data_IF_731612163600
#
_entry.id   IF_731612163600
#
_cell.length_a   1.000
_cell.length_b   1.000
_cell.length_c   1.000
_cell.angle_alpha   90.00
_cell.angle_beta   90.00
_cell.angle_gamma   90.00
#
_symmetry.space_group_name_H-M   'P 1'
#
loop_
_entity.id
_entity.type
_entity.pdbx_description
1 polymer ?
#
# COMPACT_ATOMS: atom_id res chain seq x y z
N UNK A 1 -12.79 10.53 -11.73
CA UNK A 1 -11.61 9.87 -11.33
C UNK A 1 -10.14 10.77 -11.80
N UNK A 2 -9.33 10.63 -10.55
CA UNK A 2 -8.22 11.43 -10.36
C UNK A 2 -7.44 10.72 -10.80
N UNK A 3 -5.76 11.80 -11.50
CA UNK A 3 -4.71 11.26 -11.82
C UNK A 3 -3.78 11.39 -11.04
N UNK A 4 -2.90 10.02 -11.18
CA UNK A 4 -1.89 9.74 -10.39
C UNK A 4 -0.65 10.56 -10.64
N UNK A 5 0.08 10.93 -9.33
CA UNK A 5 1.32 12.12 -9.49
C UNK A 5 2.01 11.05 -10.04
N UNK A 6 3.16 11.84 -11.45
CA UNK A 6 4.02 11.17 -11.91
C UNK A 6 5.10 10.82 -11.10
N UNK A 7 5.43 11.34 -9.53
CA UNK A 7 6.19 11.28 -8.77
C UNK A 7 6.07 10.12 -8.00
N UNK A 8 4.39 9.57 -8.09
CA UNK A 8 4.08 7.92 -6.95
C UNK A 8 5.35 6.46 -7.67
N UNK A 9 5.46 6.56 -6.34
CA UNK A 9 6.52 5.33 -6.47
C UNK A 9 5.45 3.75 -6.79
N UNK A 10 5.69 3.32 -7.15
CA UNK A 10 4.86 1.91 -7.09
C UNK A 10 5.96 0.75 -7.17
N UNK A 11 5.71 0.13 -5.73
CA UNK A 11 6.21 -0.41 -4.85
C UNK A 11 5.91 -2.18 -5.17
N UNK A 12 7.21 -2.57 -4.43
CA UNK A 12 7.48 -4.21 -5.56
C UNK A 12 6.75 -5.09 -5.50
N UNK A 13 5.67 -4.80 -4.24
CA UNK A 13 4.32 -5.65 -3.82
C UNK A 13 3.44 -5.81 -5.63
N UNK A 14 3.64 -4.40 -6.16
CA UNK A 14 3.22 -4.40 -7.18
C UNK A 14 3.67 -4.85 -9.02
N UNK A 15 4.71 -5.96 -8.28
CA UNK A 15 5.59 -6.53 -9.04
C UNK A 15 4.75 -7.01 -11.00
N UNK A 16 3.82 -7.61 -10.58
CA UNK A 16 3.11 -7.66 -11.65
C UNK A 16 2.47 -6.61 -12.88
N UNK A 17 1.87 -5.52 -12.08
CA UNK A 17 1.27 -4.36 -12.51
C UNK A 17 2.33 -3.41 -13.62
N UNK A 18 2.03 -3.27 -15.01
CA UNK A 18 2.62 -2.46 -15.91
C UNK A 18 2.52 -1.00 -15.20
N UNK A 19 3.57 -0.27 -15.37
CA UNK A 19 3.15 1.19 -14.99
C UNK A 19 2.19 1.89 -16.15
N UNK A 20 2.26 1.33 -17.52
CA UNK A 20 1.47 1.88 -18.47
C UNK A 20 -0.05 1.61 -17.79
N UNK A 21 -0.55 1.19 -17.10
CA UNK A 21 -1.63 0.28 -16.86
C UNK A 21 -2.19 1.47 -15.68
N UNK A 22 -1.19 1.97 -14.48
CA UNK A 22 -1.48 2.55 -13.79
C UNK A 22 -1.57 4.42 -13.83
N UNK A 23 -2.63 4.44 -14.27
CA UNK A 23 -3.11 6.11 -14.45
C UNK A 23 -3.52 7.02 -13.62
N UNK A 24 -4.91 6.45 -13.21
CA UNK A 24 -5.86 6.37 -12.74
C UNK A 24 -6.10 5.94 -11.28
N UNK A 25 -7.23 6.65 -10.09
CA UNK A 25 -8.25 5.96 -9.14
C UNK A 25 -9.29 6.71 -9.31
N UNK A 26 -10.09 5.92 -8.76
CA UNK A 26 -11.34 6.32 -8.32
C UNK A 26 -11.69 5.95 -6.35
N UNK A 27 -12.28 6.47 -6.12
CA UNK A 27 -12.58 6.64 -4.49
C UNK A 27 -12.73 5.53 -4.13
N UNK A 28 -12.21 5.15 -2.85
CA UNK A 28 -12.17 3.74 -2.15
C UNK A 28 -13.42 4.26 -0.94
N UNK A 29 -14.73 3.84 -1.54
CA UNK A 29 -16.13 4.08 -0.69
C UNK A 29 -17.21 2.84 -0.46
N UNK A 30 -16.62 1.85 -1.17
CA UNK A 30 -18.10 0.96 -0.92
C UNK A 30 -17.66 -0.93 -1.83
N UNK A 31 -16.19 -0.74 -1.35
CA UNK A 31 -15.60 -2.29 -1.97
C UNK A 31 -14.69 -2.81 -1.12
N UNK A 32 -15.29 -3.84 -0.74
CA UNK A 32 -14.39 -4.67 0.65
C UNK A 32 -12.89 -4.46 -0.03
N UNK A 33 -12.37 -4.18 0.37
CA UNK A 33 -10.84 -4.64 -0.44
C UNK A 33 -10.28 -6.32 -0.13
N UNK A 34 -9.65 -6.77 -1.38
CA UNK A 34 -9.24 -8.24 -1.55
C UNK A 34 -8.04 -8.27 -1.46
N UNK A 35 -7.21 -9.54 -1.33
CA UNK A 35 -5.81 -9.91 -1.24
C UNK A 35 -5.65 -9.54 -2.87
N UNK A 36 -4.55 -8.42 -3.27
CA UNK A 36 -4.06 -8.53 -4.48
C UNK A 36 -5.06 -7.10 -5.20
N UNK A 37 -5.40 -6.61 -4.18
CA UNK A 37 -6.53 -5.07 -4.82
C UNK A 37 -4.98 -4.08 -5.18
N UNK A 38 -4.76 -3.50 -5.79
CA UNK A 38 -3.73 -2.04 -5.71
C UNK A 38 -4.57 -0.82 -5.33
N UNK A 39 -4.09 -0.03 -4.45
CA UNK A 39 -4.24 0.97 -4.00
C UNK A 39 -3.68 2.12 -4.02
N UNK A 40 -4.22 3.18 -4.41
CA UNK A 40 -2.47 4.40 -4.13
C UNK A 40 -3.21 5.01 -3.01
N UNK A 41 -2.19 4.92 -1.84
CA UNK A 41 -2.44 5.91 -0.76
C UNK A 41 -1.13 6.63 -0.60
N UNK A 42 -1.31 7.41 0.83
CA UNK A 42 -0.63 8.41 1.03
C UNK A 42 0.11 8.57 2.26
N UNK A 43 1.01 8.34 2.67
CA UNK A 43 1.90 8.46 3.83
C UNK A 43 1.29 9.23 4.90
N UNK A 44 0.88 9.00 5.93
CA UNK A 44 0.58 10.33 7.21
C UNK A 44 0.92 10.36 7.89
N UNK A 45 1.61 8.52 8.45
CA UNK A 45 2.29 8.91 9.88
C UNK A 45 3.70 8.14 9.21
N UNK A 46 4.99 8.07 9.83
CA UNK A 46 5.86 7.61 9.69
C UNK A 46 5.95 6.71 11.04
N UNK A 47 5.69 5.59 10.43
CA UNK A 47 6.77 4.16 11.24
C UNK A 47 8.03 4.09 11.74
N UNK A 48 8.40 2.64 11.76
CA UNK A 48 9.76 2.17 11.62
C UNK A 48 10.65 2.32 10.02
N UNK A 49 9.78 1.96 9.38
CA UNK A 49 10.39 1.83 7.87
C UNK A 49 9.60 3.12 7.15
N UNK A 50 11.08 4.24 7.17
CA UNK A 50 11.57 4.83 6.23
C UNK A 50 11.53 5.22 4.48
N UNK A 51 11.20 3.78 4.39
CA UNK A 51 11.91 3.27 2.75
C UNK A 51 10.96 2.87 2.30
N UNK A 52 10.49 2.53 1.07
CA UNK A 52 9.88 1.83 0.16
C UNK A 52 10.92 1.23 -0.76
N UNK A 53 10.78 -0.34 -1.24
CA UNK A 53 10.91 -0.84 -2.42
C UNK A 53 10.33 -0.63 -3.72
N UNK A 54 10.76 -0.11 -4.63
CA UNK A 54 10.36 0.45 -5.89
C UNK A 54 10.29 -1.26 -6.18
N UNK A 55 8.93 -1.48 -7.67
CA UNK A 55 8.93 -2.72 -8.83
C UNK A 55 10.44 -3.02 -9.07
N UNK A 56 11.54 -1.68 -9.37
CA UNK A 56 13.00 -2.06 -9.84
C UNK A 56 13.53 -2.29 -9.13
N UNK A 57 13.44 -2.80 -7.59
CA UNK A 57 14.28 -3.02 -6.87
C UNK A 57 14.85 -1.80 -5.70
N UNK A 58 14.84 -0.90 -6.68
CA UNK A 58 15.53 0.84 -5.84
C UNK A 58 14.75 1.15 -4.66
N UNK A 59 15.43 1.35 -3.79
CA UNK A 59 14.82 1.79 -2.43
C UNK A 59 14.89 3.59 -2.50
N UNK A 60 13.57 3.53 -2.11
CA UNK A 60 13.01 5.09 -1.73
C UNK A 60 12.64 5.29 -0.48
N UNK A 61 13.22 6.41 -0.25
CA UNK A 61 12.99 7.34 1.59
C UNK A 61 11.66 7.81 1.05
N UNK A 62 10.51 7.40 2.09
CA UNK A 62 9.57 8.26 2.04
C UNK A 62 9.66 9.23 3.01
N UNK A 63 8.22 10.37 2.61
CA UNK A 63 8.14 10.67 4.26
C UNK A 63 6.45 11.21 4.04
N UNK A 64 6.11 11.86 5.70
CA UNK A 64 4.97 12.24 4.88
C UNK A 64 4.28 12.91 3.73
N UNK A 65 3.12 12.63 3.09
CA UNK A 65 2.69 13.62 1.57
C UNK A 65 3.07 12.52 1.10
N UNK A 66 3.86 11.25 0.83
CA UNK A 66 4.19 11.31 -0.04
C UNK A 66 3.13 9.67 -0.66
N UNK A 67 2.91 10.17 -2.05
CA UNK A 67 1.89 8.57 -2.73
C UNK A 67 2.44 7.63 -3.39
N UNK A 68 2.29 6.65 -2.73
CA UNK A 68 2.78 5.09 -3.40
C UNK A 68 1.44 3.86 -3.55
N UNK A 69 1.68 3.67 -4.58
CA UNK A 69 0.78 2.11 -5.17
C UNK A 69 1.55 1.06 -4.32
N UNK A 70 0.27 0.66 -3.08
CA UNK A 70 0.73 -0.72 -2.31
C UNK A 70 -0.38 -1.33 -2.96
N UNK A 71 -0.36 -2.60 -2.28
CA UNK A 71 -1.28 -3.88 -2.49
C UNK A 71 -2.22 -4.71 -1.38
N UNK A 72 -2.79 -4.61 -1.21
CA UNK A 72 -3.52 -5.19 0.19
C UNK A 72 -3.26 -6.98 -0.17
N UNK A 73 -2.89 -7.31 1.13
CA UNK A 73 -2.41 -8.49 0.98
C UNK A 73 -1.98 -9.03 2.72
N UNK A 74 -2.49 -10.25 3.08
CA UNK A 74 -1.79 -10.62 4.69
C UNK A 74 -0.40 -11.14 4.65
N UNK A 75 -0.19 -10.53 5.50
CA UNK A 75 1.38 -11.47 6.30
C UNK A 75 1.63 -12.02 7.80
N UNK A 76 2.01 -12.76 7.94
CA UNK A 76 2.32 -13.59 8.88
C UNK A 76 3.69 -13.48 9.13
N UNK A 77 4.44 -12.83 10.10
CA UNK A 77 5.33 -12.95 10.78
C UNK A 77 5.91 -13.02 12.04
N UNK A 78 5.98 -14.23 12.73
CA UNK A 78 5.71 -14.75 14.09
C UNK A 78 6.74 -13.85 14.84
N UNK A 79 8.05 -13.23 14.54
CA UNK A 79 8.87 -12.16 15.45
C UNK A 79 8.39 -10.94 14.87
N UNK A 80 7.58 -10.77 14.11
CA UNK A 80 6.76 -9.19 14.61
C UNK A 80 5.39 -8.74 14.01
N UNK A 81 4.61 -9.71 13.22
CA UNK A 81 3.41 -9.58 13.02
C UNK A 81 2.51 -10.13 12.84
N UNK A 82 0.83 -10.08 12.82
CA UNK A 82 -0.08 -10.89 12.00
C UNK A 82 -0.52 -9.99 11.38
N UNK A 83 -0.80 -9.68 10.01
CA UNK A 83 -1.40 -8.92 9.37
C UNK A 83 -2.22 -9.25 8.42
N UNK A 84 -3.33 -9.23 8.07
CA UNK A 84 -4.88 -9.30 7.18
C UNK A 84 -5.10 -8.49 6.31
N UNK A 85 -5.85 -8.47 5.72
CA UNK A 85 -6.62 -7.57 4.84
C UNK A 85 -8.31 -6.91 5.35
N UNK A 86 -8.62 -6.44 5.24
CA UNK A 86 -9.83 -5.55 6.51
C UNK A 86 -10.57 -6.23 5.85
N UNK A 87 -12.04 -6.72 6.70
CA UNK A 87 -13.02 -7.19 5.88
C UNK A 87 -14.24 -6.24 5.41
N UNK A 88 -13.66 -4.72 5.96
CA UNK A 88 -14.38 -3.25 5.64
C UNK A 88 -13.64 -2.66 4.87
N UNK A 89 -13.96 -1.29 4.09
CA UNK A 89 -13.67 -0.52 3.36
C UNK A 89 -13.19 0.57 5.04
N UNK A 90 -11.93 0.70 5.11
CA UNK A 90 -11.12 1.56 5.65
C UNK A 90 -10.56 2.94 5.06
N UNK A 91 -10.43 3.99 5.66
CA UNK A 91 -10.25 5.32 5.27
C UNK A 91 -8.82 4.64 5.58
N UNK A 92 -7.95 3.94 6.74
CA UNK A 92 -6.53 3.77 6.73
C UNK A 92 -6.36 2.78 7.35
N UNK A 93 -4.61 2.30 7.20
CA UNK A 93 -4.38 0.72 7.09
C UNK A 93 -3.04 1.21 7.22
N UNK A 94 -1.86 -0.11 7.74
CA UNK A 94 -1.08 0.32 7.83
C UNK A 94 -0.25 -0.77 6.71
N UNK A 95 1.23 -0.08 6.91
CA UNK A 95 2.42 -0.66 6.24
C UNK A 95 3.00 -2.39 7.09
N UNK A 96 2.83 -3.25 6.13
CA UNK A 96 3.45 -4.15 6.81
C UNK A 96 5.36 -4.52 6.53
N UNK A 97 5.82 -4.08 5.32
CA UNK A 97 7.00 -4.39 5.39
C UNK A 97 7.52 -3.19 3.84
N UNK A 98 8.54 -2.90 3.86
CA UNK A 98 8.91 -1.78 3.04
C UNK A 98 8.75 -2.11 1.21
N UNK A 99 8.38 -3.50 1.56
CA UNK A 99 7.63 -3.93 -0.15
C UNK A 99 6.69 -3.46 -0.33
N UNK A 100 5.97 -2.68 0.23
CA UNK A 100 4.38 -2.35 -0.06
C UNK A 100 3.68 -2.94 0.10
N UNK A 101 3.41 -3.95 0.90
CA UNK A 101 2.09 -5.02 1.10
C UNK A 101 1.46 -4.32 2.90
N UNK A 102 0.00 -4.16 2.78
CA UNK A 102 -0.74 -3.23 3.65
C UNK A 102 -1.77 -3.93 4.12
N UNK A 103 -2.61 -3.83 5.38
CA UNK A 103 -3.65 -4.57 5.64
C UNK A 103 -3.69 -3.80 7.41
N UNK A 104 -4.26 -4.36 8.16
CA UNK A 104 -4.45 -4.39 9.66
C UNK A 104 -3.84 -5.00 10.41
N UNK A 105 -3.20 -4.26 11.42
CA UNK A 105 -2.30 -5.63 12.32
C UNK A 105 -2.72 -6.31 13.20
N UNK A 106 -3.10 -7.29 13.48
CA UNK A 106 -4.25 -8.19 14.65
C UNK A 106 -3.32 -8.13 15.85
N UNK A 107 -2.02 -8.89 15.71
CA UNK A 107 -1.30 -8.99 16.81
C UNK A 107 -0.01 -8.52 16.44
N UNK A 108 0.48 -7.82 17.38
CA UNK A 108 2.01 -6.87 17.19
C UNK A 108 3.26 -7.49 18.25
N UNK A 109 3.69 -8.36 18.16
CA UNK A 109 4.87 -9.17 18.81
C UNK A 109 6.00 -7.98 19.28
N UNK A 110 6.60 -7.61 17.94
CA UNK A 110 7.98 -6.09 18.32
C UNK A 110 7.52 -5.22 18.12
N UNK A 111 8.06 -3.80 18.39
CA UNK A 111 8.36 -2.41 17.70
C UNK A 111 8.88 -2.63 16.11
N UNK A 112 9.52 -2.85 15.49
CA UNK A 112 9.72 -2.77 14.47
C UNK A 112 8.63 -2.96 13.25
N UNK A 113 7.52 -3.22 13.73
CA UNK A 113 6.57 -2.84 13.20
C UNK A 113 5.85 -1.91 12.96
N UNK A 114 6.11 -0.85 13.64
CA UNK A 114 5.88 0.64 13.72
C UNK A 114 5.41 1.14 12.75
N UNK A 115 3.65 1.64 12.81
CA UNK A 115 2.96 1.19 11.78
C UNK A 115 3.10 2.78 11.25
N UNK A 116 3.45 2.53 9.96
CA UNK A 116 3.39 4.01 9.05
C UNK A 116 1.56 3.91 8.53
N UNK A 117 1.25 4.76 9.29
CA UNK A 117 -0.06 5.10 8.72
C UNK A 117 -1.04 5.64 7.44
N UNK A 118 -1.23 4.99 6.51
CA UNK A 118 -1.55 5.31 5.20
C UNK A 118 -3.03 5.81 5.17
N UNK A 119 -3.23 6.88 4.98
CA UNK A 119 -4.53 6.82 3.78
C UNK A 119 -4.56 6.77 2.65
N UNK A 120 -5.48 6.04 2.62
CA UNK A 120 -6.27 5.50 1.05
C UNK A 120 -7.01 6.78 0.39
N UNK A 121 -6.77 6.57 -1.29
CA UNK A 121 -7.73 7.93 -2.00
C UNK A 121 -8.52 6.89 -3.10
N UNK A 122 -7.85 5.59 -3.33
CA UNK A 122 -8.24 5.08 -4.44
C UNK A 122 -8.12 3.85 -4.78
N UNK A 123 -8.36 2.76 -5.14
CA UNK A 123 -8.53 1.26 -5.36
C UNK A 123 -8.92 0.77 -6.56
N UNK A 124 -8.73 1.29 -7.81
CA UNK A 124 -9.25 1.19 -9.27
C UNK A 124 -7.53 1.98 -10.03
N UNK A 125 -6.29 1.02 -9.97
CA UNK A 125 -6.07 1.27 -11.29
C UNK A 125 -6.59 0.32 -12.19
N UNK A 126 -7.14 1.00 -13.36
CA UNK A 126 -7.90 0.60 -14.58
C UNK A 126 -6.99 -0.03 -15.22
N UNK A 127 -6.61 -1.16 -15.25
CA UNK A 127 -6.18 -1.96 -16.30
C UNK A 127 -6.86 -1.46 -17.34
N UNK A 128 -6.09 -1.07 -18.20
CA UNK A 128 -6.61 -1.04 -19.48
C UNK A 128 -6.54 -2.66 -20.38
N UNK A 129 -7.77 -2.95 -20.49
CA UNK A 129 -8.30 -4.50 -21.49
C UNK A 129 -7.29 -4.42 -21.73
N UNK A 130 -6.51 -5.48 -22.94
CA UNK A 130 -6.37 -5.86 -24.10
C UNK A 130 -7.29 -6.07 -24.98
#
# INVERSE_FOLDING_TARGET
>A
MKKIKSSCIISSAAFSVKRSVIKQYSSFKQKCPAVGDLVVGEVIELGCHNTIESKLGRIHTINVGKQVVFVFGSRYAPDQCEGVVPDSPQEFVELFHQGGVIGNVKTKINCLVSQQKLKFWGMFVTMKER
#
